data_IF_011022646721
#
_entry.id   IF_011022646721
#
_cell.length_a   1.000
_cell.length_b   1.000
_cell.length_c   1.000
_cell.angle_alpha   90.00
_cell.angle_beta   90.00
_cell.angle_gamma   90.00
#
_symmetry.space_group_name_H-M   'P 1'
#
loop_
_entity.id
_entity.type
_entity.pdbx_description
1 polymer ?
#
# COMPACT_ATOMS: atom_id res chain seq x y z
N UNK A 1 17.18 25.59 8.12
CA UNK A 1 15.96 25.88 7.83
C UNK A 1 15.70 24.22 8.14
N UNK A 2 14.52 23.91 9.07
CA UNK A 2 14.43 22.90 9.85
C UNK A 2 12.56 23.08 8.67
N UNK A 3 12.95 22.19 7.65
CA UNK A 3 11.24 21.79 7.63
C UNK A 3 10.58 21.12 8.36
N UNK A 4 9.25 22.15 8.97
CA UNK A 4 8.07 21.65 9.39
C UNK A 4 7.66 20.44 8.26
N UNK A 5 7.84 19.14 8.64
CA UNK A 5 7.34 18.12 7.66
C UNK A 5 5.82 18.09 8.38
N UNK A 6 5.07 18.93 7.23
CA UNK A 6 3.07 18.32 6.95
C UNK A 6 2.89 17.14 6.82
N UNK A 7 2.84 16.85 7.85
CA UNK A 7 2.28 14.65 7.59
C UNK A 7 0.92 15.15 7.63
N UNK A 8 0.42 15.00 6.25
CA UNK A 8 -1.10 14.99 5.92
C UNK A 8 -1.85 14.05 6.63
N UNK A 9 -2.91 13.97 6.89
CA UNK A 9 -3.45 12.62 7.56
C UNK A 9 -3.57 11.78 6.14
N UNK A 10 -4.00 10.48 5.93
CA UNK A 10 -4.39 8.97 5.35
C UNK A 10 -6.10 9.99 4.96
N UNK A 11 -6.56 9.81 3.63
CA UNK A 11 -7.78 10.15 2.71
C UNK A 11 -9.10 9.22 3.53
N UNK A 12 -8.29 7.91 3.93
CA UNK A 12 -9.49 6.89 4.80
C UNK A 12 -8.53 5.89 4.76
N UNK A 13 -9.55 5.18 5.83
CA UNK A 13 -9.23 4.04 6.20
C UNK A 13 -9.48 2.62 5.65
N UNK A 14 -10.29 3.12 4.74
CA UNK A 14 -11.21 1.99 4.03
C UNK A 14 -9.83 1.07 3.05
N UNK A 15 -9.93 -0.61 3.28
CA UNK A 15 -8.53 -1.05 2.51
C UNK A 15 -9.03 -0.95 0.73
N UNK A 16 -8.34 -0.29 0.20
CA UNK A 16 -8.78 -0.13 -1.00
C UNK A 16 -7.46 -1.22 -1.83
N UNK A 17 -6.36 -1.36 -1.30
CA UNK A 17 -5.95 -2.88 -1.85
C UNK A 17 -5.72 -4.22 -1.31
N UNK A 18 -6.64 -5.12 -1.13
CA UNK A 18 -6.97 -5.92 -0.44
C UNK A 18 -5.94 -6.91 -0.34
N UNK A 19 -5.92 -7.58 -1.56
CA UNK A 19 -4.59 -8.14 -2.15
C UNK A 19 -3.34 -7.86 -1.26
N UNK A 20 -2.74 -6.59 -1.26
CA UNK A 20 -1.66 -6.11 -0.73
C UNK A 20 -1.76 -5.84 0.78
N UNK A 21 -3.03 -5.85 1.61
CA UNK A 21 -3.44 -6.29 2.79
C UNK A 21 -3.21 -7.75 3.27
N UNK A 22 -4.15 -8.02 2.43
CA UNK A 22 -4.07 -9.94 2.88
C UNK A 22 -2.49 -10.19 2.60
N UNK A 23 -1.95 -10.55 1.98
CA UNK A 23 -0.31 -10.93 1.20
C UNK A 23 0.22 -10.29 2.92
N UNK A 24 0.19 -9.30 3.01
CA UNK A 24 1.01 -8.20 4.06
C UNK A 24 0.57 -9.06 5.60
N UNK A 25 -0.75 -9.48 5.72
CA UNK A 25 -1.43 -9.88 6.72
C UNK A 25 -1.10 -11.27 7.62
N UNK A 26 -1.05 -11.81 6.59
CA UNK A 26 -0.14 -13.32 6.14
C UNK A 26 1.24 -13.61 6.99
N UNK A 27 2.30 -13.05 6.21
CA UNK A 27 3.16 -12.67 6.54
C UNK A 27 3.62 -11.69 7.24
N UNK A 28 3.25 -10.57 7.94
CA UNK A 28 3.83 -9.63 9.00
C UNK A 28 2.55 -9.57 10.05
N UNK A 29 2.75 -9.53 11.34
CA UNK A 29 2.43 -9.41 12.45
C UNK A 29 1.81 -7.95 12.40
N UNK A 30 2.66 -7.25 12.43
CA UNK A 30 2.42 -5.47 12.17
C UNK A 30 3.16 -4.55 10.86
N UNK A 31 2.61 -4.25 9.92
CA UNK A 31 2.36 -3.14 9.29
C UNK A 31 4.00 -2.10 9.18
N UNK A 32 4.50 -1.99 10.22
CA UNK A 32 5.64 -1.36 10.41
C UNK A 32 7.20 -2.47 10.16
N UNK A 33 6.33 -3.61 10.44
CA UNK A 33 7.79 -4.74 10.31
C UNK A 33 8.27 -4.40 8.65
N UNK A 34 6.83 -4.87 7.75
CA UNK A 34 7.12 -4.75 6.55
C UNK A 34 7.54 -3.85 6.15
N UNK A 35 7.05 -2.33 6.54
CA UNK A 35 7.78 -1.18 5.75
C UNK A 35 9.35 -1.05 5.95
N UNK A 36 9.77 -1.96 7.33
CA UNK A 36 11.29 -1.61 7.33
C UNK A 36 11.97 -2.95 6.12
N UNK A 37 11.42 -3.57 5.95
CA UNK A 37 11.85 -4.84 5.11
C UNK A 37 12.04 -4.23 3.96
N UNK A 38 10.73 -3.55 3.25
CA UNK A 38 10.67 -2.83 2.06
C UNK A 38 11.29 -1.79 2.10
N UNK A 39 11.71 -1.11 3.02
CA UNK A 39 13.23 -0.17 3.08
C UNK A 39 12.26 1.33 2.60
N UNK A 40 10.85 0.93 3.09
CA UNK A 40 9.81 2.74 3.09
C UNK A 40 9.56 2.83 4.29
N UNK A 41 8.68 3.99 3.97
CA UNK A 41 8.01 4.58 5.26
C UNK A 41 6.76 4.31 5.55
N UNK A 42 6.39 4.01 6.55
CA UNK A 42 5.26 3.30 6.91
C UNK A 42 4.06 4.01 6.66
N UNK A 43 4.05 5.37 6.11
CA UNK A 43 3.27 6.17 5.49
C UNK A 43 2.95 5.52 4.27
N UNK A 44 4.13 5.43 3.43
CA UNK A 44 4.12 5.26 1.80
C UNK A 44 3.39 3.79 1.69
N UNK A 45 3.73 2.59 2.74
CA UNK A 45 2.51 0.93 2.85
C UNK A 45 1.13 1.71 2.95
N UNK A 46 1.11 2.35 4.24
CA UNK A 46 -0.92 2.65 4.55
C UNK A 46 -0.89 3.23 3.04
N UNK A 47 -0.63 4.02 2.22
CA UNK A 47 -1.45 4.93 0.77
C UNK A 47 -1.39 3.81 -0.24
N UNK A 48 -0.08 2.53 -0.19
CA UNK A 48 -0.61 1.91 -1.05
C UNK A 48 -1.86 0.70 -0.46
N UNK A 49 -2.20 0.37 0.63
CA UNK A 49 -3.11 0.03 1.26
C UNK A 49 -4.41 0.34 1.17
N UNK A 50 -4.46 1.47 2.08
CA UNK A 50 -5.65 2.72 2.60
C UNK A 50 -5.98 3.74 1.05
N UNK A 51 -4.87 3.83 0.29
CA UNK A 51 -5.55 4.88 -0.79
C UNK A 51 -5.07 4.64 -1.82
N UNK A 52 -5.21 3.11 -2.35
CA UNK A 52 -4.80 2.57 -3.52
C UNK A 52 -3.62 3.00 -4.32
N UNK A 53 -3.10 3.94 -3.42
CA UNK A 53 -1.42 3.94 -4.69
C UNK A 53 -0.42 3.00 -4.92
N UNK A 54 -0.22 3.39 -6.01
CA UNK A 54 0.88 2.53 -6.88
C UNK A 54 1.86 3.02 -7.12
N UNK A 55 3.23 2.04 -5.87
CA UNK A 55 4.76 2.32 -6.20
C UNK A 55 5.24 2.06 -7.63
N UNK A 56 6.56 2.42 -7.40
CA UNK A 56 7.13 2.24 -8.74
C UNK A 56 7.70 1.30 -8.71
N UNK A 57 7.99 0.67 -10.34
CA UNK A 57 8.18 -0.46 -10.85
C UNK A 57 9.18 -1.36 -9.68
N UNK A 58 10.60 -0.91 -9.89
CA UNK A 58 11.65 -1.44 -8.99
C UNK A 58 10.76 -1.90 -7.18
N UNK A 59 9.90 -1.00 -6.87
CA UNK A 59 9.65 -1.30 -5.36
C UNK A 59 8.48 -2.41 -5.62
N UNK A 60 7.49 -2.56 -6.42
CA UNK A 60 6.55 -3.60 -6.99
C UNK A 60 7.24 -4.83 -6.66
N UNK A 61 8.24 -4.67 -7.65
CA UNK A 61 9.17 -5.93 -8.37
C UNK A 61 10.01 -6.05 -6.87
N UNK A 62 10.24 -5.72 -5.69
CA UNK A 62 10.66 -5.69 -4.54
C UNK A 62 9.77 -6.09 -3.99
N UNK A 63 8.60 -5.68 -3.56
CA UNK A 63 7.19 -5.80 -2.46
C UNK A 63 6.50 -7.49 -2.89
N UNK A 64 6.80 -7.93 -4.87
CA UNK A 64 6.61 -9.35 -4.84
C UNK A 64 7.58 -10.18 -4.25
N UNK A 65 8.62 -9.85 -4.35
CA UNK A 65 9.73 -10.89 -3.98
C UNK A 65 9.37 -11.23 -2.38
N UNK A 66 9.55 -10.20 -1.87
CA UNK A 66 9.22 -10.04 -0.11
C UNK A 66 7.67 -11.23 0.21
N UNK A 67 6.91 -10.71 -0.02
CA UNK A 67 5.90 -11.60 -0.25
C UNK A 67 5.50 -12.69 -1.17
N UNK A 68 6.22 -13.39 -2.02
CA UNK A 68 6.45 -14.06 -2.70
C UNK A 68 4.41 -14.14 -3.33
N UNK A 69 4.44 -13.25 -4.18
CA UNK A 69 3.37 -12.85 -4.98
C UNK A 69 3.43 -12.27 -5.98
N UNK A 70 3.30 -12.35 -7.56
CA UNK A 70 3.12 -11.68 -8.49
C UNK A 70 2.53 -10.22 -8.44
N UNK A 71 3.47 -9.43 -9.29
CA UNK A 71 3.40 -8.22 -8.93
C UNK A 71 1.50 -7.44 -9.51
N UNK A 72 1.13 -8.13 -10.47
CA UNK A 72 -0.25 -8.15 -11.17
C UNK A 72 -1.08 -8.61 -10.11
N UNK A 73 -0.96 -9.34 -9.14
CA UNK A 73 -2.05 -9.67 -8.08
C UNK A 73 -2.11 -8.52 -7.31
N UNK A 74 -0.71 -7.85 -6.83
CA UNK A 74 -0.97 -7.51 -5.49
C UNK A 74 -1.05 -5.68 -6.28
N UNK A 75 -1.05 -5.43 -7.59
CA UNK A 75 -1.23 -4.18 -7.68
C UNK A 75 -1.98 -4.09 -9.15
N UNK A 76 -3.28 -4.84 -9.08
CA UNK A 76 -4.45 -4.40 -10.15
C UNK A 76 -5.22 -3.19 -10.26
N UNK A 77 -4.38 -2.14 -10.97
CA UNK A 77 -5.09 -1.01 -11.02
C UNK A 77 -6.41 -1.00 -11.65
N UNK A 78 -6.82 -1.78 -12.36
CA UNK A 78 -8.37 -1.84 -12.61
C UNK A 78 -9.34 -1.90 -11.34
N UNK A 79 -8.96 -2.89 -10.71
CA UNK A 79 -9.52 -3.08 -9.28
C UNK A 79 -9.90 -2.32 -8.52
N UNK A 80 -8.10 -1.86 -7.77
CA UNK A 80 -7.90 -0.55 -7.04
C UNK A 80 -8.78 0.73 -7.64
N UNK A 81 -8.88 0.58 -9.03
CA UNK A 81 -9.40 2.03 -9.49
C UNK A 81 -10.78 2.00 -9.49
N UNK A 82 -11.74 0.72 -9.73
CA UNK A 82 -12.91 0.59 -9.26
C UNK A 82 -13.54 1.04 -7.79
N UNK A 83 -12.56 -0.05 -6.95
CA UNK A 83 -12.47 0.00 -5.27
C UNK A 83 -12.90 1.47 -5.12
N UNK A 84 -11.79 2.21 -5.87
CA UNK A 84 -11.76 3.85 -5.30
C UNK A 84 -13.32 4.50 -5.65
N UNK A 85 -13.52 4.10 -6.61
CA UNK A 85 -15.15 4.57 -7.30
C UNK A 85 -16.11 4.09 -6.46
N UNK A 86 -16.24 2.93 -5.90
CA UNK A 86 -17.32 2.67 -4.90
C UNK A 86 -17.05 3.44 -3.49
N UNK A 87 -16.12 3.32 -3.15
CA UNK A 87 -16.05 4.54 -2.10
C UNK A 87 -16.12 5.75 -1.81
N UNK A 88 -16.56 6.29 -3.30
CA UNK A 88 -16.72 7.89 -2.95
C UNK A 88 -17.92 8.30 -3.34
N UNK A 89 -19.01 6.86 -4.13
CA UNK A 89 -19.76 7.12 -4.16
C UNK A 89 -21.09 7.22 -2.73
N UNK A 90 -20.69 7.50 -1.72
CA UNK A 90 -20.87 7.62 -0.54
C UNK A 90 -20.44 8.50 0.36
#
# INVERSE_FOLDING_TARGET
MESRKITRKLKTWKIINEPLYDAIAVKYRKLMEFSRDVGKSHRQVQRWIFEGAIPREEVKMNISKILDKPTYILFDKEKIDERKRQLNRY
#
